data_IF_825642636689
#
_entry.id   IF_825642636689
#
_cell.length_a   1.000
_cell.length_b   1.000
_cell.length_c   1.000
_cell.angle_alpha   90.00
_cell.angle_beta   90.00
_cell.angle_gamma   90.00
#
_symmetry.space_group_name_H-M   'P 1'
#
loop_
_entity.id
_entity.type
_entity.pdbx_description
1 polymer ?
#
# COMPACT_ATOMS: atom_id res chain seq x y z
N UNK A 1 44.52 -36.26 -2.35
CA UNK A 1 44.93 -35.21 -1.59
C UNK A 1 45.19 -33.69 -2.44
N UNK A 2 43.52 -33.16 -2.33
CA UNK A 2 43.92 -31.65 -2.63
C UNK A 2 44.44 -30.60 -2.07
N UNK A 3 45.45 -30.13 -2.39
CA UNK A 3 46.14 -29.48 -1.83
C UNK A 3 44.96 -27.71 -1.45
N UNK A 4 45.41 -27.20 -0.54
CA UNK A 4 44.34 -26.04 0.36
C UNK A 4 45.66 -24.88 -0.16
N UNK A 5 44.70 -24.00 -0.86
CA UNK A 5 45.74 -23.18 -1.15
C UNK A 5 44.96 -21.75 -0.30
N UNK A 6 45.70 -21.36 0.03
CA UNK A 6 46.06 -20.06 1.24
C UNK A 6 45.64 -18.93 0.32
N UNK A 7 44.47 -18.34 0.90
CA UNK A 7 44.41 -17.08 0.05
C UNK A 7 44.58 -15.71 0.85
N UNK A 8 45.96 -15.40 1.82
CA UNK A 8 46.35 -14.14 2.71
C UNK A 8 46.74 -13.50 1.57
N UNK A 9 46.02 -12.88 1.99
CA UNK A 9 46.81 -10.65 1.73
C UNK A 9 47.41 -10.54 0.71
N UNK A 10 46.96 -10.10 -0.41
CA UNK A 10 47.50 -8.81 -0.84
C UNK A 10 46.35 -8.24 -1.86
N UNK A 11 45.95 -7.30 -1.19
CA UNK A 11 44.93 -6.13 -1.86
C UNK A 11 45.64 -4.94 -1.03
N UNK A 12 45.92 -4.29 -2.36
CA UNK A 12 46.89 -2.96 -2.27
C UNK A 12 46.30 -2.10 -1.45
N UNK A 13 46.90 -1.68 -0.06
CA UNK A 13 46.36 0.07 -0.12
C UNK A 13 47.04 1.06 -0.57
N UNK A 14 46.13 1.52 -1.32
CA UNK A 14 46.20 2.69 -2.21
C UNK A 14 45.21 3.23 -3.07
N UNK A 15 44.97 4.53 -1.95
CA UNK A 15 44.20 5.29 -2.54
C UNK A 15 42.69 5.82 -2.52
N UNK A 16 42.10 4.94 -1.70
CA UNK A 16 40.57 5.94 -1.20
C UNK A 16 40.70 6.54 -0.02
N UNK A 17 40.95 8.19 -0.60
CA UNK A 17 40.71 9.07 0.33
C UNK A 17 39.51 8.98 -0.04
N UNK A 18 38.93 8.57 1.23
CA UNK A 18 37.43 8.62 1.84
C UNK A 18 37.77 10.30 2.68
N UNK A 19 36.96 11.19 1.58
CA UNK A 19 36.81 12.62 1.83
C UNK A 19 35.60 11.93 3.23
N UNK A 20 35.86 12.30 4.47
CA UNK A 20 35.03 11.93 5.40
C UNK A 20 34.65 13.38 5.46
N UNK A 21 33.39 13.42 4.66
CA UNK A 21 31.92 14.69 5.20
C UNK A 21 31.77 14.96 6.31
N UNK A 22 32.34 15.64 7.03
CA UNK A 22 32.16 15.66 8.75
C UNK A 22 30.60 16.62 8.43
N UNK A 23 29.26 15.93 8.12
CA UNK A 23 28.06 16.24 9.14
C UNK A 23 28.79 17.25 9.52
N UNK A 24 28.55 18.25 10.02
CA UNK A 24 28.07 19.48 11.08
C UNK A 24 26.93 18.75 11.54
N UNK A 25 26.75 18.13 12.65
CA UNK A 25 25.91 17.60 13.95
C UNK A 25 25.41 19.24 14.51
N UNK A 26 24.13 19.81 13.89
CA UNK A 26 23.84 21.06 13.99
C UNK A 26 23.09 21.48 12.94
N UNK A 27 22.07 20.65 12.15
CA UNK A 27 20.87 21.24 11.89
C UNK A 27 19.13 19.46 11.68
N UNK A 28 18.82 20.81 12.58
CA UNK A 28 17.48 19.24 12.74
C UNK A 28 17.00 19.93 11.50
N UNK A 29 16.85 19.19 10.59
CA UNK A 29 16.39 19.21 9.70
C UNK A 29 14.83 18.53 9.83
N UNK A 30 14.34 19.73 9.85
CA UNK A 30 12.61 20.16 9.64
C UNK A 30 11.96 19.02 8.85
N UNK A 31 12.52 18.10 9.44
CA UNK A 31 11.37 16.70 8.26
C UNK A 31 9.63 17.26 8.44
N UNK A 32 9.17 18.18 7.29
CA UNK A 32 8.07 18.67 7.11
C UNK A 32 7.40 18.93 6.10
N UNK A 33 6.98 17.61 5.60
CA UNK A 33 5.79 17.07 5.05
C UNK A 33 4.86 16.00 5.93
N UNK A 34 4.05 16.46 6.35
CA UNK A 34 3.43 15.06 6.92
C UNK A 34 2.79 14.53 5.91
N UNK A 35 3.79 13.09 5.88
CA UNK A 35 3.34 11.86 4.91
C UNK A 35 2.27 11.46 5.50
N UNK A 36 1.37 11.13 4.10
CA UNK A 36 -0.19 10.61 5.14
C UNK A 36 -0.46 9.26 4.10
N UNK A 37 -1.18 8.35 5.01
CA UNK A 37 -1.55 6.88 4.54
C UNK A 37 -3.24 6.82 4.65
N UNK A 38 -3.82 6.94 3.26
CA UNK A 38 -5.49 6.72 3.18
C UNK A 38 -5.63 5.12 3.33
N UNK A 39 -6.35 4.50 4.53
CA UNK A 39 -6.56 3.02 4.45
C UNK A 39 -8.23 3.01 4.46
N UNK A 40 -8.50 1.87 3.86
CA UNK A 40 -9.59 1.76 3.22
C UNK A 40 -10.41 0.18 4.22
N UNK A 41 -11.44 0.19 4.53
CA UNK A 41 -12.28 -0.73 5.52
C UNK A 41 -13.68 -1.30 4.48
N UNK A 42 -13.10 -2.09 3.50
CA UNK A 42 -14.13 -2.67 2.81
C UNK A 42 -14.57 -3.66 3.77
N UNK A 43 -14.61 -3.71 5.02
CA UNK A 43 -15.67 -4.39 5.76
C UNK A 43 -17.19 -4.15 5.80
N UNK A 44 -18.39 -4.87 5.99
CA UNK A 44 -19.31 -4.28 6.22
C UNK A 44 -19.61 -3.95 7.83
N UNK A 45 -18.76 -4.41 8.04
CA UNK A 45 -18.67 -3.84 9.75
C UNK A 45 -17.32 -2.88 10.30
N UNK A 46 -17.80 -1.81 10.39
CA UNK A 46 -17.25 -0.58 10.86
C UNK A 46 -15.33 -0.88 11.58
N UNK A 47 -16.08 -1.60 12.80
CA UNK A 47 -14.74 -2.12 13.83
C UNK A 47 -14.86 -3.36 14.07
N UNK A 48 -14.80 -4.14 12.78
CA UNK A 48 -14.62 -5.52 12.89
C UNK A 48 -13.11 -6.24 12.77
N UNK A 49 -12.71 -7.32 12.40
CA UNK A 49 -12.20 -7.96 12.17
C UNK A 49 -11.01 -7.23 11.19
N UNK A 50 -11.44 -7.01 9.76
CA UNK A 50 -10.47 -5.91 8.78
C UNK A 50 -10.20 -4.36 9.25
N UNK A 51 -10.77 -4.04 10.52
CA UNK A 51 -10.55 -2.70 11.30
C UNK A 51 -9.50 -2.54 12.09
N UNK A 52 -9.24 -4.23 13.17
CA UNK A 52 -8.68 -4.35 13.78
C UNK A 52 -7.19 -4.21 13.07
N UNK A 53 -7.54 -5.14 12.14
CA UNK A 53 -5.56 -5.42 11.15
C UNK A 53 -5.03 -3.95 10.77
N UNK A 54 -6.44 -3.61 10.18
CA UNK A 54 -5.34 -1.68 9.92
C UNK A 54 -5.33 -0.84 11.13
N UNK A 55 -6.42 -0.83 11.89
CA UNK A 55 -5.97 0.01 13.08
C UNK A 55 -4.21 -0.38 13.98
N UNK A 56 -3.73 -1.64 13.71
CA UNK A 56 -2.45 -2.11 14.30
C UNK A 56 -1.42 -1.45 13.25
N UNK A 57 -1.96 -1.28 12.13
CA UNK A 57 -0.97 -0.97 11.23
C UNK A 57 -1.04 0.78 11.02
N UNK A 58 -1.78 1.24 11.57
CA UNK A 58 -1.93 2.96 11.87
C UNK A 58 -1.01 3.49 12.92
N UNK A 59 -1.52 2.23 14.08
CA UNK A 59 -0.90 2.91 15.41
C UNK A 59 1.04 2.77 15.06
N UNK A 60 1.68 1.69 14.21
CA UNK A 60 3.09 1.51 13.97
C UNK A 60 3.28 2.85 13.03
N UNK A 61 2.30 3.22 11.66
CA UNK A 61 2.63 4.10 11.41
C UNK A 61 2.86 5.66 11.61
N UNK A 62 1.66 5.73 12.60
CA UNK A 62 1.76 7.05 13.52
C UNK A 62 2.91 7.22 14.38
N UNK A 63 3.74 5.90 14.93
CA UNK A 63 4.47 5.98 15.77
C UNK A 63 6.01 6.05 15.06
N UNK A 64 5.96 6.29 13.43
CA UNK A 64 6.95 6.27 12.52
C UNK A 64 7.07 7.46 12.00
N UNK A 65 6.01 8.31 12.39
CA UNK A 65 5.77 9.76 12.07
C UNK A 65 4.95 10.12 10.66
N UNK A 66 3.96 9.23 10.14
CA UNK A 66 2.90 9.14 8.98
C UNK A 66 1.88 8.83 9.77
N UNK A 67 0.77 10.24 8.93
CA UNK A 67 -0.21 10.13 9.71
C UNK A 67 -0.86 9.09 8.67
N UNK A 68 -1.87 8.62 9.36
CA UNK A 68 -3.22 7.40 8.98
C UNK A 68 -4.90 8.34 9.30
N UNK A 69 -5.27 7.36 8.11
CA UNK A 69 -6.83 8.11 7.85
C UNK A 69 -7.37 6.43 7.72
N UNK A 70 -8.50 5.97 8.02
CA UNK A 70 -9.27 4.74 8.04
C UNK A 70 -10.41 5.30 7.68
N UNK A 71 -10.98 5.13 6.31
CA UNK A 71 -12.04 5.68 5.66
C UNK A 71 -13.09 4.34 5.86
N UNK A 72 -13.83 3.85 6.01
CA UNK A 72 -15.02 2.89 6.10
C UNK A 72 -16.00 3.27 4.69
N UNK A 73 -15.31 2.37 4.18
CA UNK A 73 -15.77 1.69 2.26
C UNK A 73 -16.80 0.92 2.19
N UNK A 74 -17.07 0.15 3.04
CA UNK A 74 -17.89 -1.22 3.26
C UNK A 74 -19.52 -1.09 3.70
N UNK A 75 -19.60 0.03 3.91
CA UNK A 75 -20.91 0.58 4.90
C UNK A 75 -21.88 0.23 4.55
N UNK A 76 -21.90 0.62 2.50
CA UNK A 76 -23.33 0.04 2.15
C UNK A 76 -22.75 -0.64 0.78
N UNK A 77 -23.88 -1.08 -0.07
CA UNK A 77 -23.61 -1.63 -1.11
C UNK A 77 -22.96 -1.03 -2.12
N UNK A 78 -21.53 -1.28 -2.62
CA UNK A 78 -21.14 -0.65 -3.51
C UNK A 78 -21.16 -1.57 -4.71
N UNK A 79 -21.59 -1.33 -6.16
CA UNK A 79 -21.50 -1.70 -7.46
C UNK A 79 -21.12 -1.54 -7.84
N UNK A 80 -20.04 -2.66 -8.92
CA UNK A 80 -18.79 -2.48 -9.11
C UNK A 80 -19.27 -0.94 -10.60
N UNK A 81 -18.10 -1.08 -11.37
CA UNK A 81 -18.15 0.11 -12.61
C UNK A 81 -18.76 -0.48 -13.46
N UNK A 82 -19.70 0.36 -14.11
CA UNK A 82 -20.32 0.08 -15.37
C UNK A 82 -20.14 0.45 -16.68
N UNK A 83 -18.65 0.68 -16.53
CA UNK A 83 -18.06 1.19 -17.77
C UNK A 83 -19.25 2.26 -18.42
N UNK A 84 -19.45 3.33 -17.52
CA UNK A 84 -20.40 4.40 -18.09
C UNK A 84 -19.68 5.47 -18.85
N UNK A 85 -18.64 5.71 -18.99
CA UNK A 85 -17.79 6.55 -19.19
C UNK A 85 -18.23 7.98 -18.52
N UNK A 86 -18.56 7.88 -17.55
CA UNK A 86 -19.23 9.35 -17.30
C UNK A 86 -17.89 10.47 -16.59
N UNK A 87 -17.10 9.53 -15.60
CA UNK A 87 -16.13 10.31 -15.03
C UNK A 87 -15.12 10.45 -15.85
N UNK A 88 -14.68 10.17 -16.79
CA UNK A 88 -14.22 10.61 -18.40
C UNK A 88 -14.31 12.24 -18.54
N UNK A 89 -15.70 12.29 -18.00
CA UNK A 89 -16.36 14.28 -18.38
C UNK A 89 -16.81 14.80 -17.41
N UNK A 90 -16.81 14.23 -16.66
CA UNK A 90 -16.82 14.63 -14.84
C UNK A 90 -15.65 15.23 -14.15
N UNK A 91 -14.97 14.00 -14.10
CA UNK A 91 -13.76 13.82 -13.30
C UNK A 91 -13.77 13.15 -12.37
N UNK A 92 -15.15 12.56 -12.17
CA UNK A 92 -15.98 11.88 -10.82
C UNK A 92 -16.71 10.99 -11.08
N UNK A 93 -16.63 9.72 -9.99
CA UNK A 93 -17.90 8.59 -10.61
C UNK A 93 -19.12 8.93 -10.51
N UNK A 94 -19.97 9.16 -11.25
CA UNK A 94 -21.44 9.57 -11.12
C UNK A 94 -22.35 9.04 -10.05
N UNK A 95 -21.72 7.87 -10.28
CA UNK A 95 -22.80 6.87 -9.11
C UNK A 95 -22.48 8.03 -7.18
N UNK A 96 -21.54 8.87 -7.29
CA UNK A 96 -21.19 9.17 -5.85
C UNK A 96 -20.66 8.33 -4.88
N UNK A 97 -20.70 8.89 -3.74
CA UNK A 97 -20.45 8.12 -2.60
C UNK A 97 -19.20 8.03 -1.85
N UNK A 98 -18.89 6.97 -0.99
CA UNK A 98 -17.70 7.10 -0.78
C UNK A 98 -16.20 6.61 -1.93
N UNK A 99 -16.27 6.32 -3.21
CA UNK A 99 -15.46 6.20 -4.01
C UNK A 99 -15.00 8.11 -4.46
N UNK A 100 -15.89 8.85 -4.62
CA UNK A 100 -15.81 10.15 -5.12
C UNK A 100 -15.11 11.06 -4.01
N UNK A 101 -15.52 10.45 -2.42
CA UNK A 101 -15.12 11.08 -1.38
C UNK A 101 -13.61 10.65 -1.58
N UNK A 102 -13.16 9.69 -1.25
CA UNK A 102 -12.18 8.82 -1.86
C UNK A 102 -11.05 9.63 -2.85
N UNK A 103 -11.80 9.60 -3.95
CA UNK A 103 -10.87 10.50 -4.81
C UNK A 103 -10.37 11.66 -4.50
N UNK A 104 -11.04 12.22 -3.98
CA UNK A 104 -10.59 13.64 -3.42
C UNK A 104 -9.33 13.97 -2.76
N UNK A 105 -9.47 12.84 -1.86
CA UNK A 105 -8.86 12.90 -0.31
C UNK A 105 -7.22 11.98 -1.42
N UNK A 106 -7.62 10.74 -2.15
CA UNK A 106 -6.31 10.50 -2.72
C UNK A 106 -5.22 11.73 -3.41
N UNK A 107 -5.49 13.15 -3.28
CA UNK A 107 -4.67 14.01 -3.93
C UNK A 107 -3.43 14.28 -3.14
N UNK A 108 -4.21 14.28 -1.67
CA UNK A 108 -3.48 14.67 -0.11
C UNK A 108 -2.41 13.58 0.47
N UNK A 109 -2.64 12.45 0.06
CA UNK A 109 -2.37 11.32 0.63
C UNK A 109 -1.30 10.86 0.00
N UNK A 110 0.12 10.39 0.59
CA UNK A 110 1.26 9.38 -0.15
C UNK A 110 1.24 8.22 -0.46
N UNK A 111 0.24 7.55 0.35
CA UNK A 111 0.08 6.01 -0.45
C UNK A 111 -1.42 5.57 0.08
N UNK A 112 -1.57 4.01 -0.07
CA UNK A 112 -3.32 3.84 0.29
C UNK A 112 -2.97 1.93 1.05
N UNK A 113 -3.50 1.75 1.62
CA UNK A 113 -3.86 0.49 2.68
C UNK A 113 -5.48 -0.19 1.82
N UNK A 114 -5.40 -0.80 1.24
CA UNK A 114 -6.92 -2.16 1.09
C UNK A 114 -6.92 -2.75 2.40
N UNK A 115 -8.34 -2.91 3.01
CA UNK A 115 -8.20 -3.81 3.82
C UNK A 115 -9.75 -4.59 3.54
N UNK A 116 -9.90 -6.03 3.39
CA UNK A 116 -11.08 -6.81 3.22
C UNK A 116 -11.32 -7.77 3.81
N UNK A 117 -12.63 -8.42 4.54
CA UNK A 117 -12.99 -9.16 4.96
C UNK A 117 -12.72 -10.48 3.84
N UNK A 118 -12.48 -11.75 3.65
CA UNK A 118 -13.04 -12.57 3.21
C UNK A 118 -14.19 -12.88 3.20
N UNK A 119 -14.95 -12.73 2.05
CA UNK A 119 -16.31 -14.10 1.96
C UNK A 119 -15.92 -15.00 0.34
N UNK A 120 -16.34 -16.09 1.03
CA UNK A 120 -16.23 -17.66 -0.11
C UNK A 120 -14.98 -17.15 -1.01
N UNK A 121 -13.55 -17.38 -0.58
CA UNK A 121 -12.45 -17.10 -0.97
C UNK A 121 -12.50 -15.94 -1.46
N UNK A 122 -13.56 -14.80 -1.49
CA UNK A 122 -12.61 -13.61 -2.73
C UNK A 122 -12.47 -12.10 -1.65
N UNK A 123 -12.53 -11.29 -2.04
CA UNK A 123 -12.96 -9.98 -0.93
C UNK A 123 -13.74 -9.62 -1.14
N UNK A 124 -14.84 -8.74 0.16
CA UNK A 124 -16.09 -8.55 0.09
C UNK A 124 -16.79 -7.53 -1.59
N UNK A 125 -17.64 -8.31 -1.55
CA UNK A 125 -18.10 -7.66 -2.74
C UNK A 125 -18.30 -5.74 -2.56
N UNK A 126 -18.23 -5.41 -1.84
CA UNK A 126 -18.41 -3.93 -1.66
C UNK A 126 -16.72 -3.58 -1.71
N UNK A 127 -15.69 -3.82 -1.32
CA UNK A 127 -14.23 -3.48 -1.33
C UNK A 127 -14.06 -3.67 -3.12
N UNK A 128 -14.48 -4.62 -3.72
CA UNK A 128 -14.36 -4.86 -5.23
C UNK A 128 -14.90 -3.61 -5.80
N UNK A 129 -16.47 -3.57 -5.82
CA UNK A 129 -17.22 -2.41 -6.36
C UNK A 129 -16.40 -1.31 -5.90
N UNK A 130 -15.98 -0.72 -4.99
CA UNK A 130 -15.13 0.58 -4.67
C UNK A 130 -13.79 0.37 -5.43
N UNK A 131 -13.04 -0.37 -5.36
CA UNK A 131 -11.98 -0.67 -6.02
C UNK A 131 -11.98 0.05 -7.19
N UNK A 132 -13.06 -0.77 -8.13
CA UNK A 132 -13.22 -0.98 -9.76
C UNK A 132 -13.83 0.30 -10.12
N UNK A 133 -14.74 1.20 -9.04
CA UNK A 133 -15.12 2.35 -9.16
C UNK A 133 -14.06 3.82 -9.33
N UNK A 134 -13.44 3.18 -7.86
CA UNK A 134 -12.25 4.35 -7.71
C UNK A 134 -11.08 4.20 -8.70
N UNK A 135 -10.83 2.55 -9.29
CA UNK A 135 -9.13 2.57 -10.45
C UNK A 135 -10.15 3.72 -11.92
N UNK A 136 -11.60 3.39 -11.96
CA UNK A 136 -11.76 4.14 -13.33
C UNK A 136 -11.76 5.39 -13.12
N UNK A 137 -11.86 5.71 -12.02
CA UNK A 137 -12.84 7.55 -12.00
C UNK A 137 -11.49 8.39 -11.54
N UNK A 138 -10.40 7.27 -10.34
CA UNK A 138 -8.88 8.18 -10.13
C UNK A 138 -8.09 7.56 -9.69
N UNK A 139 -7.98 7.07 -11.26
CA UNK A 139 -6.62 5.60 -11.18
C UNK A 139 -5.53 6.69 -11.66
N UNK A 140 -5.71 7.42 -12.04
CA UNK A 140 -4.30 8.52 -12.45
C UNK A 140 -3.62 9.30 -10.77
N UNK A 141 -4.39 9.16 -10.24
CA UNK A 141 -3.90 9.93 -8.82
C UNK A 141 -3.34 9.07 -8.19
N UNK A 142 -3.70 7.37 -8.20
CA UNK A 142 -3.22 6.14 -7.92
C UNK A 142 -1.51 5.51 -8.10
N UNK A 143 -1.04 6.25 -9.11
CA UNK A 143 0.01 5.89 -9.75
C UNK A 143 1.12 6.29 -9.36
N UNK A 144 2.06 5.25 -9.04
CA UNK A 144 3.45 5.20 -8.31
C UNK A 144 3.22 5.67 -6.59
N UNK A 145 2.24 5.85 -6.33
CA UNK A 145 2.06 5.80 -4.80
C UNK A 145 2.14 4.47 -4.31
N UNK A 146 2.82 3.81 -3.27
CA UNK A 146 2.58 3.01 -2.40
C UNK A 146 1.57 2.25 -1.85
N UNK A 147 1.49 0.85 -1.98
CA UNK A 147 0.10 0.40 -1.74
C UNK A 147 0.35 -0.81 -1.20
N UNK A 148 -0.71 -1.50 0.22
CA UNK A 148 -0.65 -2.38 1.21
C UNK A 148 -1.69 -2.91 0.81
N UNK A 149 -2.15 -4.16 0.88
CA UNK A 149 -3.00 -5.04 1.11
C UNK A 149 -2.97 -5.93 3.02
N UNK A 150 -4.44 -6.20 3.27
CA UNK A 150 -4.89 -6.92 4.65
C UNK A 150 -6.28 -7.43 4.04
N UNK A 151 -6.20 -9.25 4.06
CA UNK A 151 -7.64 -9.71 4.01
C UNK A 151 -7.01 -9.82 5.78
N UNK A 152 -8.75 -10.29 6.11
CA UNK A 152 -9.30 -11.00 7.90
C UNK A 152 -10.22 -12.10 7.01
N UNK A 153 -9.70 -13.57 7.78
CA UNK A 153 -11.21 -14.39 7.62
C UNK A 153 -10.63 -14.75 9.13
N UNK A 154 -11.82 -15.74 8.96
CA UNK A 154 -11.96 -17.05 10.09
C UNK A 154 -11.44 -17.92 9.93
N UNK A 155 -10.70 -18.13 8.68
CA UNK A 155 -9.93 -19.94 8.37
C UNK A 155 -9.16 -19.66 7.16
N UNK A 156 -9.90 -20.21 5.56
CA UNK A 156 -9.52 -20.16 4.44
C UNK A 156 -9.97 -19.34 3.47
N UNK A 157 -9.35 -19.19 2.66
CA UNK A 157 -9.81 -18.16 1.38
C UNK A 157 -8.92 -17.04 1.27
N UNK A 158 -7.68 -16.72 2.20
CA UNK A 158 -7.17 -15.52 2.15
C UNK A 158 -6.16 -14.84 0.85
N UNK A 159 -5.43 -16.01 0.85
CA UNK A 159 -4.25 -15.92 -0.36
C UNK A 159 -5.18 -15.64 -1.80
N UNK A 160 -6.55 -16.61 -2.06
CA UNK A 160 -7.46 -15.91 -3.20
C UNK A 160 -7.61 -14.57 -3.39
N UNK A 161 -8.22 -14.01 -2.05
CA UNK A 161 -8.35 -12.74 -1.81
C UNK A 161 -7.32 -11.90 -2.16
N UNK A 162 -6.49 -11.82 -1.74
CA UNK A 162 -4.85 -11.09 -1.68
C UNK A 162 -4.91 -10.81 -3.40
N UNK A 163 -5.11 -12.44 -4.07
CA UNK A 163 -4.17 -12.60 -5.66
C UNK A 163 -5.39 -11.23 -6.22
N UNK A 164 -6.63 -11.07 -5.65
CA UNK A 164 -7.60 -10.05 -6.67
C UNK A 164 -7.06 -9.06 -6.10
N UNK A 165 -6.87 -8.63 -5.08
CA UNK A 165 -6.33 -6.93 -4.65
C UNK A 165 -5.07 -6.56 -5.39
N UNK A 166 -4.49 -7.26 -5.41
CA UNK A 166 -3.12 -7.08 -5.94
C UNK A 166 -2.95 -6.16 -7.13
N UNK A 167 -4.14 -6.55 -7.83
CA UNK A 167 -4.30 -6.45 -9.82
C UNK A 167 -4.28 -5.26 -10.34
N UNK A 168 -5.17 -4.04 -9.38
CA UNK A 168 -5.46 -2.55 -9.87
C UNK A 168 -3.92 -2.15 -9.11
N UNK A 169 -3.79 -2.22 -7.99
CA UNK A 169 -2.49 -1.76 -7.62
C UNK A 169 -1.09 -2.12 -8.53
N UNK A 170 -1.24 -3.29 -9.18
CA UNK A 170 -0.41 -3.19 -9.76
C UNK A 170 -0.29 -2.69 -11.26
N UNK A 171 -0.86 -3.02 -11.95
CA UNK A 171 -1.91 -1.89 -13.18
C UNK A 171 -1.57 -0.52 -13.05
N UNK A 172 -1.39 0.24 -11.93
CA UNK A 172 -1.06 1.76 -11.88
C UNK A 172 0.31 1.46 -11.40
N UNK A 173 1.35 0.85 -11.14
CA UNK A 173 2.92 1.22 -11.11
C UNK A 173 3.03 1.44 -9.56
N UNK A 174 1.84 1.11 -8.94
CA UNK A 174 2.11 1.00 -7.35
C UNK A 174 3.09 0.07 -6.58
N UNK A 175 4.13 0.55 -6.29
CA UNK A 175 4.86 -0.26 -5.61
C UNK A 175 4.40 -1.35 -4.28
N UNK A 176 4.41 -2.07 -4.34
CA UNK A 176 3.37 -3.20 -3.00
C UNK A 176 4.52 -3.79 -1.84
N UNK A 177 3.92 -2.90 -0.57
CA UNK A 177 4.48 -3.17 0.39
C UNK A 177 4.20 -4.54 1.03
N UNK A 178 5.01 -4.89 1.24
CA UNK A 178 4.77 -6.59 1.64
C UNK A 178 5.27 -6.36 3.25
N UNK A 179 5.33 -7.55 4.19
CA UNK A 179 5.94 -7.99 5.49
C UNK A 179 6.76 -9.25 5.65
N UNK A 180 6.82 -9.81 6.47
CA UNK A 180 7.49 -11.07 6.44
C UNK A 180 6.26 -12.22 5.41
N UNK A 181 5.28 -12.20 5.71
CA UNK A 181 4.31 -13.40 5.17
C UNK A 181 3.29 -12.67 4.29
N UNK A 182 2.33 -13.12 3.72
CA UNK A 182 0.90 -12.69 3.75
C UNK A 182 0.44 -12.00 4.40
N UNK A 183 0.09 -10.91 4.13
CA UNK A 183 -1.47 -9.73 4.60
C UNK A 183 -2.51 -10.33 4.90
N UNK A 184 -2.45 -11.35 5.94
CA UNK A 184 -3.75 -11.82 6.45
C UNK A 184 -4.02 -11.98 8.25
N UNK A 185 -5.01 -11.59 8.55
CA UNK A 185 -5.54 -12.17 9.94
C UNK A 185 -6.33 -12.72 10.40
N UNK A 186 -6.30 -13.85 11.16
CA UNK A 186 -7.40 -14.36 11.35
C UNK A 186 -8.35 -14.77 12.70
N UNK A 187 -10.44 -14.41 12.76
CA UNK A 187 -10.61 -14.25 13.78
C UNK A 187 -11.75 -14.37 13.16
N UNK A 188 -13.00 -14.30 14.25
CA UNK A 188 -15.02 -14.58 13.70
C UNK A 188 -14.65 -13.19 14.44
N UNK A 189 -14.00 -12.34 14.99
CA UNK A 189 -14.31 -11.38 16.14
C UNK A 189 -12.78 -10.46 16.40
N UNK A 190 -13.12 -9.13 16.61
CA UNK A 190 -11.91 -8.07 17.17
C UNK A 190 -11.50 -9.18 17.98
N UNK A 191 -11.47 -9.53 19.24
CA UNK A 191 -10.54 -10.30 20.18
C UNK A 191 -10.14 -11.31 19.88
N UNK A 192 -10.40 -11.88 18.69
CA UNK A 192 -9.76 -12.86 18.53
C UNK A 192 -8.82 -12.50 17.26
N UNK A 193 -8.95 -11.37 16.98
CA UNK A 193 -8.00 -11.13 15.49
C UNK A 193 -6.84 -10.61 16.76
N UNK A 194 -7.30 -9.79 17.73
CA UNK A 194 -5.57 -9.30 19.03
C UNK A 194 -4.64 -10.50 18.94
N UNK A 195 -5.83 -11.79 19.12
CA UNK A 195 -4.66 -13.06 19.32
C UNK A 195 -4.25 -13.93 18.72
N UNK A 196 -4.20 -13.27 17.37
CA UNK A 196 -3.26 -14.02 15.93
C UNK A 196 -2.30 -12.85 15.84
N UNK A 197 -1.29 -13.27 16.58
CA UNK A 197 -0.12 -12.21 16.89
C UNK A 197 1.01 -12.70 16.12
N UNK A 198 0.94 -13.46 14.85
CA UNK A 198 1.29 -13.70 14.15
C UNK A 198 0.86 -12.67 12.65
N UNK A 199 -0.14 -13.15 12.34
CA UNK A 199 -1.01 -12.07 11.82
C UNK A 199 -0.75 -10.45 12.00
N UNK A 200 -1.16 -9.90 13.16
CA UNK A 200 -0.75 -8.74 13.89
C UNK A 200 0.79 -8.23 13.88
N UNK A 201 1.83 -9.38 13.92
CA UNK A 201 3.55 -9.06 13.22
C UNK A 201 3.15 -8.83 12.14
N UNK A 202 2.63 -9.35 11.29
CA UNK A 202 2.71 -9.03 9.79
C UNK A 202 1.96 -7.68 9.51
N UNK A 203 1.06 -7.26 9.72
CA UNK A 203 0.83 -6.18 9.56
C UNK A 203 1.43 -4.86 10.13
N UNK A 204 1.89 -5.02 11.28
CA UNK A 204 3.27 -4.00 11.79
C UNK A 204 3.99 -3.88 10.86
N UNK A 205 4.96 -5.14 10.48
CA UNK A 205 6.01 -4.88 9.71
C UNK A 205 5.54 -4.35 8.47
N UNK A 206 4.32 -4.66 7.89
CA UNK A 206 4.28 -3.92 6.48
C UNK A 206 4.39 -2.18 6.73
N UNK A 207 3.31 -1.89 7.97
CA UNK A 207 3.30 -0.33 8.19
C UNK A 207 4.83 0.37 8.64
N UNK A 208 5.78 -0.67 8.94
CA UNK A 208 7.11 -0.10 9.04
C UNK A 208 7.96 0.01 7.57
N UNK A 209 7.59 -1.05 7.32
CA UNK A 209 8.25 -1.08 5.50
C UNK A 209 7.63 0.12 4.62
N UNK A 210 6.07 -0.02 5.19
CA UNK A 210 5.75 1.37 4.66
C UNK A 210 6.43 2.77 4.74
N UNK A 211 6.36 3.03 6.08
CA UNK A 211 6.98 4.35 6.63
C UNK A 211 8.65 4.51 6.07
N UNK A 212 8.80 3.54 6.53
CA UNK A 212 10.27 3.57 5.73
C UNK A 212 10.85 3.50 3.97
N UNK A 213 10.21 3.63 2.92
CA UNK A 213 9.44 3.60 1.94
C UNK A 213 9.17 5.24 1.71
N UNK A 214 8.23 5.59 1.66
CA UNK A 214 7.90 6.87 2.38
C UNK A 214 8.80 7.78 2.52
N UNK A 215 9.26 7.35 3.43
CA UNK A 215 10.95 8.35 3.93
C UNK A 215 11.90 8.38 2.50
N UNK A 216 12.43 7.27 1.88
CA UNK A 216 13.15 6.93 1.19
C UNK A 216 12.30 7.96 -0.43
N UNK A 217 11.50 7.80 -0.60
CA UNK A 217 10.52 8.31 -1.79
C UNK A 217 10.41 9.66 -1.26
N UNK A 218 10.06 10.36 -0.21
CA UNK A 218 10.38 12.01 0.07
C UNK A 218 11.95 12.38 -0.18
N UNK A 219 12.90 11.85 0.50
CA UNK A 219 14.34 11.98 0.49
C UNK A 219 14.83 11.92 -0.94
N UNK A 220 14.16 11.23 -1.34
CA UNK A 220 14.47 11.33 -3.33
C UNK A 220 14.05 12.55 -4.00
N UNK A 221 12.39 12.69 -3.39
CA UNK A 221 12.28 13.94 -4.41
C UNK A 221 12.86 15.03 -3.79
N UNK A 222 13.33 15.32 -2.57
CA UNK A 222 14.14 16.29 -2.19
C UNK A 222 15.38 16.13 -3.06
N UNK A 223 16.34 15.50 -3.64
CA UNK A 223 17.40 15.22 -4.16
C UNK A 223 16.80 14.88 -6.02
N UNK A 224 15.90 15.45 -6.63
CA UNK A 224 15.24 15.76 -7.70
C UNK A 224 15.15 14.00 -8.21
N UNK A 225 14.95 12.62 -7.58
CA UNK A 225 14.56 11.46 -8.08
C UNK A 225 13.20 11.63 -8.19
N UNK A 226 12.18 11.23 -8.91
CA UNK A 226 11.25 11.30 -9.14
C UNK A 226 10.84 9.95 -9.85
N UNK A 227 9.41 9.36 -10.25
CA UNK A 227 9.24 8.62 -10.77
C UNK A 227 9.50 8.18 -12.05
N UNK A 228 9.99 7.07 -12.67
CA UNK A 228 9.95 7.35 -14.21
C UNK A 228 8.65 7.62 -14.86
N UNK A 229 8.94 8.18 -16.32
CA UNK A 229 7.68 8.62 -16.98
C UNK A 229 7.49 7.07 -17.94
N UNK A 230 6.13 6.75 -17.66
CA UNK A 230 6.04 5.13 -18.39
C UNK A 230 6.08 5.47 -20.04
N UNK A 231 6.89 4.78 -20.77
CA UNK A 231 6.12 4.34 -22.25
C UNK A 231 4.76 4.58 -22.77
N UNK A 232 4.75 5.17 -23.99
CA UNK A 232 2.97 5.59 -24.62
C UNK A 232 2.72 4.23 -24.85
N UNK A 233 1.74 4.01 -24.49
CA UNK A 233 1.12 2.79 -24.11
C UNK A 233 0.70 1.93 -25.80
N UNK A 234 1.44 1.00 -25.77
CA UNK A 234 1.05 0.38 -27.22
C UNK A 234 0.19 -0.82 -27.26
N UNK A 235 -1.26 -0.62 -27.91
CA UNK A 235 -2.38 -1.52 -27.97
C UNK A 235 -1.99 -2.58 -28.65
N UNK A 236 -1.49 -3.70 -28.26
CA UNK A 236 -2.51 -5.03 -29.44
C UNK A 236 -3.66 -5.23 -29.38
N UNK A 237 -4.01 -5.44 -30.80
CA UNK A 237 -5.59 -5.63 -30.98
C UNK A 237 -5.54 -6.07 -32.23
N UNK A 238 -5.58 -7.86 -32.65
CA UNK A 238 -6.03 -8.60 -33.38
C UNK A 238 -7.32 -8.93 -34.26
N UNK A 239 -8.32 -8.13 -33.95
CA UNK A 239 -9.47 -7.56 -34.29
C UNK A 239 -9.43 -6.63 -35.89
N UNK A 240 -9.21 -6.88 -36.77
CA UNK A 240 -9.22 -6.29 -37.60
C UNK A 240 -10.82 -6.25 -38.18
#
# INVERSE_FOLDING_TARGET
EISTRDWSSDVCSSDLKVKRLRFKIGMFIFWRKYMKVLMFNGSPKAKGCTYTALEEMAKVLNEEGVETEIMHVGAHPQGSCMGCGGCSKTGECVYGGEVVEAAKKLKDVDAVVFGSPVHYASISGNMMGFMHRLSWSAGKDLKYKPAAMVVSARRAGTTTALDEMVKIPEFFHMPLINGNYWPMVHGSNPDEVKQDLEGLQIVRNIGRNMAWILKCIELGKENGIVHPEPEAPVKTNFIR
#
